data_IF_893819016136
#
_entry.id   IF_893819016136
#
_cell.length_a   1.000
_cell.length_b   1.000
_cell.length_c   1.000
_cell.angle_alpha   90.00
_cell.angle_beta   90.00
_cell.angle_gamma   90.00
#
_symmetry.space_group_name_H-M   'P 1'
#
loop_
_entity.id
_entity.type
_entity.pdbx_description
1 polymer ?
#
# COMPACT_ATOMS: atom_id res chain seq x y z
N UNK A 1 8.47 -31.64 74.44
CA UNK A 1 8.76 -33.00 73.93
C UNK A 1 7.81 -32.96 73.16
N UNK A 2 7.97 -32.59 71.96
CA UNK A 2 8.37 -33.77 70.40
C UNK A 2 7.35 -34.42 69.94
N UNK A 3 6.83 -33.32 68.76
CA UNK A 3 6.93 -33.84 67.01
C UNK A 3 6.73 -34.81 66.60
N UNK A 4 5.74 -34.39 65.59
CA UNK A 4 5.31 -35.22 64.47
C UNK A 4 4.28 -36.57 64.12
N UNK A 5 3.95 -37.13 63.54
CA UNK A 5 4.02 -36.87 62.11
C UNK A 5 2.75 -36.84 61.14
N UNK A 6 2.70 -35.92 60.05
CA UNK A 6 1.82 -36.33 58.50
C UNK A 6 2.46 -37.64 58.12
N UNK A 7 1.12 -38.47 57.83
CA UNK A 7 1.75 -39.12 56.11
C UNK A 7 0.65 -38.71 55.77
N UNK A 8 0.67 -38.46 54.07
CA UNK A 8 -0.05 -38.31 53.06
C UNK A 8 -0.18 -39.70 52.47
N UNK A 9 -1.14 -40.23 51.93
CA UNK A 9 -1.07 -41.57 51.43
C UNK A 9 -0.84 -40.88 49.72
N UNK A 10 0.17 -41.18 48.76
CA UNK A 10 0.32 -41.32 47.35
C UNK A 10 -0.26 -42.08 46.70
N UNK A 11 -1.17 -41.44 45.98
CA UNK A 11 -2.41 -42.17 45.16
C UNK A 11 -1.34 -42.10 44.04
N UNK A 12 -0.99 -43.27 43.00
CA UNK A 12 -0.33 -43.74 42.11
C UNK A 12 -1.02 -43.12 41.01
N UNK A 13 -0.93 -42.09 40.24
CA UNK A 13 -2.03 -41.91 38.94
C UNK A 13 -1.00 -42.39 37.87
N UNK A 14 -1.00 -43.44 37.77
CA UNK A 14 -0.61 -44.18 36.40
C UNK A 14 -0.67 -43.02 35.03
N UNK A 15 0.55 -42.74 35.21
CA UNK A 15 0.88 -41.70 33.64
C UNK A 15 0.41 -43.06 32.03
N UNK A 16 -0.58 -42.31 31.66
CA UNK A 16 -1.07 -42.64 29.92
C UNK A 16 -0.39 -41.55 29.10
N UNK A 17 0.60 -41.85 28.43
CA UNK A 17 0.89 -40.98 27.24
C UNK A 17 -0.25 -40.25 26.93
N UNK A 18 -0.10 -38.80 26.37
CA UNK A 18 -1.38 -38.16 25.65
C UNK A 18 -0.89 -38.83 23.99
N UNK A 19 -1.73 -39.33 22.94
CA UNK A 19 -1.66 -39.71 22.08
C UNK A 19 -1.22 -38.04 21.27
N UNK A 20 -0.69 -39.18 20.52
CA UNK A 20 -0.12 -37.98 19.38
C UNK A 20 -0.76 -37.16 18.74
N UNK A 21 -1.31 -36.32 18.12
CA UNK A 21 -2.31 -35.72 17.15
C UNK A 21 -1.95 -36.54 15.37
N UNK A 22 -2.83 -36.68 14.95
CA UNK A 22 -3.03 -37.62 13.62
C UNK A 22 -2.07 -36.40 12.82
N UNK A 23 -1.14 -36.56 11.46
CA UNK A 23 -0.47 -36.00 10.78
C UNK A 23 -1.77 -35.72 9.61
N UNK A 24 -1.69 -34.54 9.15
CA UNK A 24 -2.19 -33.64 8.62
C UNK A 24 -1.97 -34.44 6.66
N UNK A 25 -3.10 -35.28 5.85
CA UNK A 25 -3.22 -35.44 5.24
C UNK A 25 -3.40 -34.68 4.36
N UNK A 26 -2.57 -34.64 2.77
CA UNK A 26 -2.24 -33.53 1.68
C UNK A 26 -3.47 -32.92 1.09
N UNK A 27 -4.52 -31.70 1.37
CA UNK A 27 -5.20 -32.06 0.89
C UNK A 27 -5.15 -30.94 -0.81
N UNK A 28 -5.43 -31.66 -1.88
CA UNK A 28 -5.56 -31.01 -2.97
C UNK A 28 -6.17 -29.47 -2.90
N UNK A 29 -5.65 -28.92 -3.44
CA UNK A 29 -5.82 -27.24 -4.01
C UNK A 29 -6.82 -27.26 -5.21
N UNK A 30 -7.84 -27.28 -4.73
CA UNK A 30 -8.34 -26.95 -5.88
C UNK A 30 -9.03 -25.81 -6.12
N UNK A 31 -7.67 -25.06 -7.26
CA UNK A 31 -7.70 -23.71 -7.43
C UNK A 31 -8.91 -23.66 -8.49
N UNK A 32 -9.81 -22.75 -8.34
CA UNK A 32 -10.72 -22.57 -9.01
C UNK A 32 -9.83 -21.20 -9.96
N UNK A 33 -9.22 -21.94 -10.94
CA UNK A 33 -8.78 -20.60 -11.80
C UNK A 33 -9.95 -20.83 -13.26
N UNK A 34 -10.48 -19.51 -13.08
CA UNK A 34 -11.52 -19.31 -13.42
C UNK A 34 -10.83 -19.16 -15.51
N UNK A 35 -10.30 -19.70 -16.10
CA UNK A 35 -9.69 -19.52 -17.43
C UNK A 35 -11.21 -18.96 -18.14
N UNK A 36 -10.58 -17.76 -18.57
CA UNK A 36 -11.30 -16.94 -19.23
C UNK A 36 -10.11 -17.25 -20.52
N UNK A 37 -10.94 -17.99 -21.45
CA UNK A 37 -10.02 -18.42 -22.30
C UNK A 37 -9.47 -16.85 -23.22
N UNK A 38 -8.19 -16.68 -23.39
CA UNK A 38 -7.64 -15.26 -23.99
C UNK A 38 -7.03 -16.38 -25.12
N UNK A 39 -8.04 -15.46 -26.30
CA UNK A 39 -7.41 -16.38 -27.93
C UNK A 39 -6.03 -15.85 -28.55
N UNK A 40 -5.43 -14.95 -27.65
CA UNK A 40 -4.19 -15.14 -28.32
C UNK A 40 -3.03 -13.67 -26.98
N UNK A 41 -1.98 -13.99 -27.12
CA UNK A 41 -0.85 -13.12 -26.31
C UNK A 41 -0.50 -12.60 -27.52
N UNK A 42 -0.62 -11.48 -27.83
CA UNK A 42 0.60 -10.98 -28.72
C UNK A 42 1.88 -9.81 -28.00
N UNK A 43 2.92 -10.40 -27.73
CA UNK A 43 3.87 -9.55 -26.84
C UNK A 43 4.43 -9.61 -28.15
N UNK A 44 4.86 -7.67 -27.79
CA UNK A 44 5.84 -6.66 -28.88
C UNK A 44 6.89 -6.56 -28.12
N UNK A 45 8.36 -7.07 -28.71
CA UNK A 45 9.34 -6.52 -28.11
C UNK A 45 9.72 -5.40 -27.17
N UNK A 46 8.95 -4.67 -27.05
CA UNK A 46 9.01 -2.98 -26.56
C UNK A 46 8.23 -2.84 -25.72
N UNK A 47 7.80 -4.42 -25.26
CA UNK A 47 7.25 -4.32 -23.69
C UNK A 47 5.48 -3.64 -23.26
N UNK A 48 5.03 -3.74 -24.44
CA UNK A 48 3.86 -3.29 -24.26
C UNK A 48 2.59 -4.39 -24.26
N UNK A 49 2.11 -4.49 -23.49
CA UNK A 49 0.91 -5.70 -23.44
C UNK A 49 -0.52 -4.81 -23.87
N UNK A 50 -0.91 -5.08 -24.64
CA UNK A 50 -2.50 -5.09 -24.72
C UNK A 50 -3.03 -6.05 -24.77
N UNK A 51 -4.28 -6.19 -24.08
CA UNK A 51 -5.24 -7.03 -24.11
C UNK A 51 -6.51 -6.22 -24.92
N UNK A 52 -6.97 -7.22 -25.94
CA UNK A 52 -7.96 -6.39 -26.51
C UNK A 52 -9.61 -7.71 -26.16
N UNK A 53 -10.47 -7.01 -25.43
CA UNK A 53 -11.86 -7.46 -24.67
C UNK A 53 -11.58 -7.55 -23.47
N UNK A 54 -11.43 -6.90 -22.52
CA UNK A 54 -11.99 -6.78 -21.45
C UNK A 54 -13.35 -5.38 -21.39
N UNK A 55 -14.29 -5.84 -20.51
CA UNK A 55 -15.32 -4.67 -20.37
C UNK A 55 -15.04 -4.01 -19.27
N UNK A 56 -14.16 -3.08 -19.03
CA UNK A 56 -13.94 -1.59 -18.00
C UNK A 56 -13.08 -2.18 -16.97
N UNK A 57 -12.07 -2.17 -17.09
CA UNK A 57 -10.82 -1.98 -16.05
C UNK A 57 -9.18 -2.41 -15.92
N UNK A 58 -8.92 -2.85 -17.73
CA UNK A 58 -7.89 -2.77 -17.35
C UNK A 58 -6.87 -2.25 -18.52
N UNK A 59 -6.90 -1.42 -18.80
CA UNK A 59 -5.86 -0.46 -20.09
C UNK A 59 -5.98 0.97 -19.17
N UNK A 60 -5.02 1.02 -18.05
CA UNK A 60 -3.93 1.99 -17.70
C UNK A 60 -2.96 1.45 -17.00
N UNK A 61 -1.85 0.04 -17.89
CA UNK A 61 -1.00 0.04 -17.92
C UNK A 61 0.38 1.30 -18.36
N UNK A 62 -0.37 2.40 -18.34
CA UNK A 62 0.29 3.71 -18.32
C UNK A 62 0.85 4.24 -16.89
N UNK A 63 2.74 3.85 -16.95
CA UNK A 63 3.56 4.60 -15.66
C UNK A 63 3.11 4.56 -14.14
N UNK A 64 2.41 3.73 -13.63
CA UNK A 64 1.98 3.13 -12.47
C UNK A 64 3.73 3.46 -11.86
N UNK A 65 4.45 4.24 -11.96
CA UNK A 65 5.70 4.77 -10.92
C UNK A 65 5.90 6.28 -11.64
N UNK A 66 5.59 7.27 -11.18
CA UNK A 66 5.84 8.69 -11.71
C UNK A 66 7.53 9.01 -11.22
N UNK A 67 7.85 8.43 -10.19
CA UNK A 67 9.03 8.87 -10.11
C UNK A 67 10.25 7.91 -11.39
N UNK A 68 10.07 7.71 -12.40
CA UNK A 68 10.77 6.93 -13.63
C UNK A 68 10.75 8.57 -14.60
N UNK A 69 9.87 9.47 -14.13
CA UNK A 69 9.50 10.05 -15.45
C UNK A 69 9.27 11.55 -14.88
N UNK A 70 9.38 11.76 -13.58
CA UNK A 70 9.37 12.85 -12.31
C UNK A 70 10.58 13.39 -11.68
N UNK A 71 10.91 14.48 -11.72
CA UNK A 71 12.01 14.88 -11.01
C UNK A 71 11.45 15.81 -10.02
N UNK A 72 12.17 16.61 -8.81
CA UNK A 72 12.07 17.48 -8.16
C UNK A 72 10.75 17.16 -7.54
N UNK A 73 10.84 15.85 -6.68
CA UNK A 73 9.57 14.89 -6.10
C UNK A 73 9.63 15.87 -4.42
N UNK A 74 8.42 16.26 -4.44
CA UNK A 74 8.41 17.07 -2.55
C UNK A 74 6.99 16.91 -1.97
N UNK A 75 6.99 17.44 -0.62
CA UNK A 75 6.17 16.93 -0.09
C UNK A 75 5.83 18.07 1.19
N UNK A 76 4.29 18.94 1.30
CA UNK A 76 4.31 19.50 1.97
C UNK A 76 3.85 18.67 3.25
N UNK A 77 4.29 19.17 4.50
CA UNK A 77 4.32 18.84 5.58
C UNK A 77 2.60 18.91 5.84
N UNK A 78 2.23 20.08 5.88
CA UNK A 78 0.59 21.03 6.43
C UNK A 78 -0.36 20.42 5.06
N UNK A 79 0.15 20.70 3.57
CA UNK A 79 -1.00 20.59 2.79
C UNK A 79 -1.69 19.26 2.49
N UNK A 80 -0.80 18.37 2.86
CA UNK A 80 -0.49 16.88 1.99
C UNK A 80 -0.60 16.47 0.55
N UNK A 81 0.20 17.59 0.15
CA UNK A 81 0.31 17.74 -1.36
C UNK A 81 1.83 17.36 -2.11
N UNK A 82 1.68 16.06 -2.82
CA UNK A 82 3.08 16.21 -3.66
C UNK A 82 3.21 16.97 -4.48
N UNK A 83 4.34 17.35 -5.00
CA UNK A 83 4.86 17.93 -6.40
C UNK A 83 5.81 17.26 -6.95
N UNK A 84 5.81 17.61 -8.39
CA UNK A 84 6.89 16.77 -9.06
C UNK A 84 7.21 17.35 -10.37
N UNK A 85 7.89 17.64 -10.59
CA UNK A 85 8.23 18.00 -12.25
C UNK A 85 8.31 16.62 -13.30
N UNK A 86 6.59 16.94 -13.89
CA UNK A 86 6.91 15.56 -15.08
C UNK A 86 7.02 15.65 -16.30
N UNK A 87 7.36 14.99 -16.56
CA UNK A 87 7.75 15.22 -18.36
C UNK A 87 6.13 14.32 -19.18
N UNK A 88 5.84 15.08 -20.11
CA UNK A 88 4.98 15.35 -21.07
C UNK A 88 5.00 13.73 -21.87
N UNK A 89 6.44 13.05 -21.87
CA UNK A 89 7.08 12.50 -23.42
C UNK A 89 7.10 12.93 -24.10
N UNK A 90 7.11 14.10 -24.63
CA UNK A 90 7.22 14.90 -25.94
C UNK A 90 7.71 15.85 -26.21
N UNK A 91 8.70 16.21 -24.82
CA UNK A 91 10.06 16.97 -24.58
C UNK A 91 9.40 17.97 -23.38
N UNK A 92 8.45 17.98 -23.11
CA UNK A 92 8.23 19.30 -21.96
C UNK A 92 7.60 18.72 -20.87
N UNK A 93 8.18 19.87 -20.20
CA UNK A 93 7.67 19.32 -18.31
C UNK A 93 6.84 20.42 -17.64
N UNK A 94 6.57 19.64 -16.85
CA UNK A 94 5.24 20.32 -16.16
C UNK A 94 5.56 20.17 -14.40
N UNK A 95 5.24 21.08 -13.94
CA UNK A 95 5.53 21.21 -12.52
C UNK A 95 3.74 20.62 -11.86
N UNK A 96 3.78 19.86 -11.32
CA UNK A 96 2.27 19.14 -10.95
C UNK A 96 2.22 18.93 -9.55
N UNK A 97 0.87 19.68 -9.19
CA UNK A 97 0.67 19.31 -7.72
C UNK A 97 -0.61 18.19 -7.15
N UNK A 98 -0.72 17.82 -6.84
CA UNK A 98 -1.69 16.43 -6.21
C UNK A 98 -2.17 16.42 -4.53
N UNK A 99 -2.90 16.65 -4.52
CA UNK A 99 -3.61 16.06 -3.02
C UNK A 99 -3.66 14.50 -2.39
N UNK A 100 -2.60 14.17 -1.74
CA UNK A 100 -2.45 12.95 -1.53
C UNK A 100 -3.92 12.04 -1.02
N UNK A 101 -4.60 12.75 -0.26
CA UNK A 101 -5.95 11.84 0.27
C UNK A 101 -7.13 11.21 -0.98
N UNK A 102 -6.72 12.23 -2.04
CA UNK A 102 -7.77 11.74 -3.06
C UNK A 102 -7.20 10.18 -3.76
N UNK A 103 -6.02 9.90 -2.57
CA UNK A 103 -5.68 8.43 -3.31
C UNK A 103 -4.92 7.62 -1.70
N UNK A 104 -4.98 8.02 -1.01
CA UNK A 104 -4.82 7.80 -0.12
C UNK A 104 -6.10 7.42 1.27
N UNK A 105 -6.19 6.43 2.15
CA UNK A 105 -6.80 6.71 3.16
C UNK A 105 -6.69 6.45 4.77
N UNK A 106 -6.54 6.36 5.53
CA UNK A 106 -6.57 5.98 6.87
C UNK A 106 -7.02 4.68 7.40
N UNK A 107 -6.70 3.33 7.19
CA UNK A 107 -7.06 2.23 7.55
C UNK A 107 -6.91 1.86 8.96
N UNK A 108 -7.93 2.24 10.01
CA UNK A 108 -7.30 2.04 11.77
C UNK A 108 -5.55 2.48 11.30
N UNK A 109 -4.95 3.28 11.34
CA UNK A 109 -3.75 4.08 11.53
C UNK A 109 -3.15 2.98 10.71
N UNK A 110 -3.37 2.70 9.73
CA UNK A 110 -2.42 2.66 8.32
C UNK A 110 -2.72 3.32 7.34
N UNK A 111 -1.60 3.90 6.61
CA UNK A 111 -1.82 4.56 5.30
C UNK A 111 -1.64 3.30 4.25
N UNK A 112 -3.45 3.45 3.29
CA UNK A 112 -3.50 2.14 2.25
C UNK A 112 -3.48 3.15 0.90
N UNK A 113 -3.32 2.85 0.04
CA UNK A 113 -4.08 3.16 -1.74
C UNK A 113 -5.42 3.05 -1.75
N UNK A 114 -6.19 4.23 -1.87
CA UNK A 114 -7.71 4.27 -1.91
C UNK A 114 -7.95 5.35 -2.31
N UNK A 115 -8.89 5.11 -3.51
CA UNK A 115 -9.52 6.41 -4.33
C UNK A 115 -10.71 6.98 -3.05
N UNK A 116 -10.74 8.70 -3.39
CA UNK A 116 -11.27 9.35 -2.27
C UNK A 116 -11.00 8.69 -0.85
N UNK A 117 -9.84 8.53 -0.50
CA UNK A 117 -9.42 8.41 1.31
C UNK A 117 -9.47 9.10 1.77
N UNK A 118 -9.02 10.20 1.96
CA UNK A 118 -9.44 11.59 2.87
C UNK A 118 -8.90 11.11 4.00
N UNK A 119 -7.95 10.55 4.27
CA UNK A 119 -6.93 10.03 5.66
C UNK A 119 -6.22 11.81 6.28
N UNK A 120 -6.06 12.33 6.06
CA UNK A 120 -5.96 14.14 6.38
C UNK A 120 -6.90 14.54 7.26
N UNK A 121 -8.00 13.86 7.47
CA UNK A 121 -8.89 13.61 8.15
C UNK A 121 -8.79 12.83 9.98
N UNK A 122 -8.32 12.35 9.57
CA UNK A 122 -7.88 11.93 10.59
C UNK A 122 -5.66 11.25 11.13
N UNK A 123 -5.16 12.00 10.21
CA UNK A 123 -3.78 11.96 10.25
C UNK A 123 -3.53 13.12 10.52
N UNK A 124 -1.75 12.91 10.75
CA UNK A 124 -1.20 14.51 10.69
C UNK A 124 0.50 14.36 10.65
N UNK A 125 1.01 15.32 10.64
CA UNK A 125 2.61 14.98 10.83
C UNK A 125 2.98 14.39 9.87
N UNK A 126 2.54 14.99 8.39
CA UNK A 126 2.24 14.34 7.24
C UNK A 126 3.35 14.62 5.86
N UNK A 127 4.24 14.28 5.84
CA UNK A 127 5.63 14.40 4.53
C UNK A 127 6.23 13.40 4.43
N UNK A 128 7.52 13.71 3.47
CA UNK A 128 8.57 13.03 2.99
C UNK A 128 9.59 13.54 4.27
N UNK A 129 9.86 12.21 5.46
CA UNK A 129 10.82 12.52 6.58
C UNK A 129 12.46 11.81 6.16
N UNK A 130 12.79 11.50 4.99
CA UNK A 130 13.38 10.94 4.52
C UNK A 130 13.41 11.16 3.26
N UNK A 131 14.76 12.79 2.75
CA UNK A 131 15.31 12.99 1.66
C UNK A 131 15.82 11.67 0.20
N UNK A 132 16.45 10.85 0.80
CA UNK A 132 17.11 9.78 0.02
C UNK A 132 15.73 9.08 -0.16
N UNK A 133 14.81 9.01 0.73
CA UNK A 133 13.41 8.04 -0.25
C UNK A 133 12.12 9.06 -0.32
N UNK A 134 12.52 10.03 -1.29
CA UNK A 134 11.84 10.94 -2.00
C UNK A 134 10.20 10.00 -2.60
N UNK A 135 9.92 8.91 -2.61
CA UNK A 135 8.91 8.49 -2.59
C UNK A 135 8.28 7.75 -1.56
N UNK A 136 8.56 7.80 0.25
CA UNK A 136 8.19 7.14 1.74
C UNK A 136 7.59 8.55 2.02
N UNK A 137 6.29 8.26 1.79
CA UNK A 137 5.31 9.15 2.83
C UNK A 137 4.81 8.78 3.69
N UNK A 138 5.08 9.40 4.92
CA UNK A 138 4.85 9.01 6.46
C UNK A 138 3.89 10.06 7.08
N UNK A 139 3.24 9.50 7.79
CA UNK A 139 1.99 10.25 8.74
C UNK A 139 2.08 9.65 9.95
N UNK A 140 1.27 10.55 11.16
CA UNK A 140 0.98 10.03 12.36
C UNK A 140 -0.68 9.66 12.35
N UNK A 141 -1.42 8.75 12.59
CA UNK A 141 -2.75 8.37 11.84
C UNK A 141 -3.78 7.84 13.50
N UNK A 142 -4.40 7.95 13.39
CA UNK A 142 -5.49 7.95 14.50
C UNK A 142 -5.75 6.48 14.10
N UNK A 143 -5.84 5.46 15.30
CA UNK A 143 -6.20 3.86 15.00
C UNK A 143 -7.41 4.26 15.41
N UNK A 144 -8.29 3.06 15.07
CA UNK A 144 -10.08 2.60 15.51
C UNK A 144 -9.12 2.24 17.36
N UNK A 145 -10.67 3.25 17.76
CA UNK A 145 -9.85 3.32 19.36
C UNK A 145 -10.50 2.06 19.83
N UNK A 146 -9.45 1.22 21.19
CA UNK A 146 -9.51 -0.22 21.23
C UNK A 146 -10.21 -0.11 22.99
N UNK A 147 -10.97 -0.74 23.54
CA UNK A 147 -11.16 -0.33 24.62
C UNK A 147 -10.10 -0.55 25.55
N UNK A 148 -10.44 -0.08 26.91
CA UNK A 148 -8.71 -0.73 27.71
C UNK A 148 -7.57 -0.31 26.98
N UNK A 149 -7.19 0.38 25.82
CA UNK A 149 -5.95 0.93 25.56
C UNK A 149 -6.00 2.57 25.09
N UNK A 150 -5.36 3.04 25.44
CA UNK A 150 -4.98 4.78 25.52
C UNK A 150 -4.90 4.97 23.85
N UNK A 151 -5.90 5.78 23.29
CA UNK A 151 -5.99 6.41 21.78
C UNK A 151 -5.06 7.41 21.89
N UNK A 152 -4.24 6.62 21.24
CA UNK A 152 -2.63 7.57 20.65
C UNK A 152 -2.37 7.57 18.61
N UNK A 153 -2.24 8.38 18.59
CA UNK A 153 -1.68 8.27 16.91
C UNK A 153 -0.33 7.31 17.18
N UNK A 154 -0.40 6.72 15.50
CA UNK A 154 0.26 5.71 15.38
C UNK A 154 1.11 5.92 14.15
N UNK A 155 2.30 6.16 13.84
CA UNK A 155 3.56 6.31 12.50
C UNK A 155 3.17 5.10 11.38
N UNK A 156 2.54 5.97 10.46
CA UNK A 156 2.58 4.74 9.13
C UNK A 156 3.17 5.74 8.26
N UNK A 157 4.07 4.65 7.15
CA UNK A 157 4.83 4.93 5.79
C UNK A 157 3.58 4.36 5.08
N UNK A 158 4.15 4.54 3.67
CA UNK A 158 3.23 3.83 2.28
C UNK A 158 4.87 4.87 1.74
N UNK A 159 4.80 3.45 0.94
CA UNK A 159 5.70 3.99 -0.65
C UNK A 159 4.57 4.13 -2.22
N UNK A 160 4.57 5.98 -2.39
CA UNK A 160 3.86 6.11 -3.69
C UNK A 160 4.25 5.35 -4.39
N UNK A 161 5.34 4.70 -5.35
CA UNK A 161 5.77 4.34 -6.39
C UNK A 161 6.05 2.44 -6.47
N UNK A 162 6.04 2.23 -4.78
CA UNK A 162 5.76 0.63 -4.50
C UNK A 162 6.54 -0.07 -5.91
N UNK A 163 7.88 0.03 -6.58
CA UNK A 163 8.12 -1.00 -7.38
C UNK A 163 8.31 -2.30 -7.31
N UNK A 164 7.57 -3.06 -6.33
CA UNK A 164 7.28 -4.52 -6.11
C UNK A 164 5.90 -4.59 -5.99
N UNK A 165 5.28 -4.10 -5.57
CA UNK A 165 3.56 -4.13 -5.42
C UNK A 165 3.22 -3.69 -6.82
N UNK A 166 2.36 -4.81 -7.17
CA UNK A 166 0.88 -4.38 -7.99
C UNK A 166 0.55 -3.07 -7.44
N UNK A 167 0.62 -2.58 -6.44
CA UNK A 167 0.10 -1.62 -5.70
C UNK A 167 0.52 0.21 -5.97
N UNK A 168 1.59 0.02 -6.92
CA UNK A 168 1.75 1.37 -7.32
C UNK A 168 0.41 2.20 -7.87
N UNK A 169 0.14 2.82 -7.26
CA UNK A 169 -0.53 3.71 -7.47
C UNK A 169 -0.86 4.93 -7.57
N UNK A 170 0.24 6.22 -7.87
CA UNK A 170 0.64 6.97 -8.46
C UNK A 170 1.17 6.74 -9.55
N UNK A 171 1.06 7.41 -10.38
CA UNK A 171 1.87 7.94 -12.03
C UNK A 171 1.80 8.99 -12.64
N UNK A 172 2.28 8.82 -13.54
CA UNK A 172 2.39 10.53 -14.59
C UNK A 172 1.36 10.15 -15.84
N UNK A 173 1.02 10.87 -16.06
CA UNK A 173 -0.07 10.29 -17.20
C UNK A 173 -0.23 12.05 -18.02
N UNK A 174 0.58 12.10 -19.02
CA UNK A 174 0.82 12.72 -20.49
C UNK A 174 1.74 14.03 -19.60
N UNK A 175 2.66 14.17 -18.31
CA UNK A 175 3.16 15.08 -17.52
C UNK A 175 2.22 15.67 -16.59
N UNK A 176 0.77 14.71 -15.95
CA UNK A 176 0.08 14.81 -15.06
C UNK A 176 0.49 14.23 -13.79
N UNK A 177 0.51 14.58 -12.62
CA UNK A 177 0.71 13.71 -11.81
C UNK A 177 -1.16 13.06 -11.52
N UNK A 178 -1.24 11.59 -11.37
CA UNK A 178 -2.51 11.21 -11.29
C UNK A 178 -2.48 9.71 -10.08
N UNK A 179 -3.46 9.39 -9.71
CA UNK A 179 -3.65 8.27 -9.46
C UNK A 179 -4.96 7.57 -9.48
N UNK A 180 -5.02 6.57 -9.91
CA UNK A 180 -6.31 5.92 -9.88
C UNK A 180 -7.50 6.80 -11.15
N UNK A 181 -6.29 7.18 -12.01
CA UNK A 181 -6.83 7.61 -13.14
C UNK A 181 -7.78 9.34 -12.70
N UNK A 182 -7.76 9.63 -11.48
CA UNK A 182 -8.10 11.10 -11.28
C UNK A 182 -6.58 11.95 -11.37
N UNK A 183 -6.70 13.32 -11.98
CA UNK A 183 -6.19 13.87 -11.77
C UNK A 183 -6.04 15.53 -11.15
N UNK A 184 -5.90 16.48 -10.81
CA UNK A 184 -5.83 17.61 -10.47
C UNK A 184 -5.90 18.28 -11.02
N UNK A 185 -6.58 19.27 -12.21
CA UNK A 185 -6.66 20.08 -12.73
C UNK A 185 -6.09 21.74 -11.76
N UNK A 186 -4.74 21.50 -11.71
CA UNK A 186 -4.19 23.06 -10.91
C UNK A 186 -2.92 23.69 -12.19
N UNK A 187 -2.84 25.06 -11.57
CA UNK A 187 -1.98 25.37 -12.97
C UNK A 187 -0.62 24.63 -13.17
N UNK A 188 -0.31 24.35 -14.40
CA UNK A 188 0.47 23.77 -14.59
C UNK A 188 1.77 24.64 -14.94
N UNK A 189 2.60 24.49 -13.94
CA UNK A 189 4.24 25.54 -14.30
C UNK A 189 5.20 24.79 -14.95
N UNK A 190 5.53 25.39 -16.17
CA UNK A 190 6.71 24.89 -16.73
C UNK A 190 7.64 24.84 -16.04
N UNK A 191 8.49 23.36 -15.61
CA UNK A 191 9.53 23.28 -15.01
C UNK A 191 10.52 22.75 -15.81
N UNK A 192 12.24 22.36 -14.80
CA UNK A 192 12.98 21.83 -15.83
C UNK A 192 13.40 20.65 -14.78
N UNK A 193 13.70 19.47 -15.64
CA UNK A 193 14.05 18.43 -14.78
C UNK A 193 15.11 18.49 -13.63
#
# INVERSE_FOLDING_TARGET
>A
MQLSTTIVAAAAVSLTSPLAPPSPSPVPSSTIITTVAVDSFNVSANGTFSINNAPGNQLLASNHNFSKTCTNIHGDFIDTIVWACCSDMNGGWSQNRFRLGQCLENRRGKLVARRDGRFWRTCQDCGFKDPDRATMYSCSCWPKPTAGVEHKLVDTEIDLVDTLSINAFMGNDQGELACFGVKERRRNEECQP
#
